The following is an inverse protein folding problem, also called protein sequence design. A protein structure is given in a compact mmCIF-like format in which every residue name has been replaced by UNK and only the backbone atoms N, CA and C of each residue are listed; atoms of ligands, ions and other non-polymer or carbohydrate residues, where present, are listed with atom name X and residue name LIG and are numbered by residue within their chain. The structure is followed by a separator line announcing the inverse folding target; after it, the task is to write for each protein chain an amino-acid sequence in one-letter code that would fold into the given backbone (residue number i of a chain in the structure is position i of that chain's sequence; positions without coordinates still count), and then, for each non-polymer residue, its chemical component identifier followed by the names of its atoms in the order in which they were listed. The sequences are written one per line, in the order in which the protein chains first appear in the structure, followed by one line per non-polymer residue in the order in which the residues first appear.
data_IF_868856605599
#
_entry.id   IF_868856605599
#
_cell.length_a   1.000
_cell.length_b   1.000
_cell.length_c   1.000
_cell.angle_alpha   90.00
_cell.angle_beta   90.00
_cell.angle_gamma   90.00
#
_symmetry.space_group_name_H-M   'P 1'
#
loop_
_entity.id
_entity.type
_entity.pdbx_description
1 polymer ?
#
# COMPACT_ATOMS: atom_id res chain seq x y z
N UNK A 1 0.14 18.69 -18.54
CA UNK A 1 -0.95 17.65 -18.43
C UNK A 1 -0.14 16.42 -19.47
N UNK A 2 -0.40 15.33 -19.22
CA UNK A 2 0.21 14.06 -19.71
C UNK A 2 -1.15 13.20 -20.38
N UNK A 3 -1.17 12.53 -21.49
CA UNK A 3 -2.04 11.91 -22.16
C UNK A 3 -1.26 10.76 -22.17
N UNK A 4 -2.27 9.28 -21.37
CA UNK A 4 -1.82 8.02 -21.43
C UNK A 4 -2.82 7.22 -22.68
N UNK A 5 -1.56 6.65 -23.59
CA UNK A 5 -2.17 5.86 -25.13
C UNK A 5 -3.20 4.73 -24.25
N UNK A 6 -4.21 4.60 -24.72
CA UNK A 6 -5.06 3.52 -24.63
C UNK A 6 -4.94 2.47 -25.39
N UNK A 7 -3.88 2.04 -26.12
CA UNK A 7 -3.23 0.93 -26.60
C UNK A 7 -2.47 0.28 -26.12
N UNK A 8 -1.34 0.50 -25.43
CA UNK A 8 -0.34 0.61 -25.22
C UNK A 8 0.27 1.25 -23.83
N UNK A 9 -0.62 1.91 -23.14
CA UNK A 9 -0.52 2.65 -21.69
C UNK A 9 1.07 3.80 -21.83
N UNK A 10 1.16 4.00 -22.61
CA UNK A 10 2.65 4.71 -22.67
C UNK A 10 2.42 5.97 -22.22
N UNK A 11 2.52 6.57 -21.45
CA UNK A 11 2.72 8.38 -21.15
C UNK A 11 3.23 9.38 -22.34
N UNK A 12 2.46 10.38 -23.30
CA UNK A 12 2.71 10.98 -24.11
C UNK A 12 2.18 12.09 -23.94
N UNK A 13 2.86 13.46 -23.99
CA UNK A 13 2.57 14.93 -23.68
C UNK A 13 1.03 15.27 -24.25
N UNK A 14 0.72 16.13 -23.22
CA UNK A 14 -0.62 16.37 -23.54
C UNK A 14 -0.66 16.70 -25.19
N UNK A 15 0.11 17.69 -25.78
CA UNK A 15 -0.03 18.40 -27.12
C UNK A 15 0.17 16.92 -28.32
N UNK A 16 0.74 15.88 -27.69
CA UNK A 16 0.67 15.00 -28.45
C UNK A 16 -0.44 14.26 -29.01
N UNK A 17 -0.14 14.15 -30.51
CA UNK A 17 -1.77 13.65 -30.96
C UNK A 17 -1.61 12.48 -31.63
N UNK A 18 0.05 11.89 -31.60
CA UNK A 18 0.37 9.87 -31.99
C UNK A 18 0.97 9.80 -30.61
N UNK A 19 0.84 8.71 -30.13
CA UNK A 19 1.25 8.03 -29.28
C UNK A 19 2.72 7.56 -29.59
N UNK A 20 3.46 8.08 -29.27
CA UNK A 20 5.32 7.47 -29.21
C UNK A 20 5.71 6.15 -29.33
N UNK A 21 4.93 5.15 -28.76
CA UNK A 21 5.42 4.01 -28.12
C UNK A 21 4.62 2.62 -29.57
N UNK A 22 3.12 3.03 -29.66
CA UNK A 22 2.42 2.34 -30.47
C UNK A 22 1.89 3.38 -32.17
N UNK A 23 1.91 4.47 -32.27
CA UNK A 23 1.90 5.55 -32.90
C UNK A 23 0.25 5.70 -32.88
N UNK A 24 -0.17 4.98 -32.40
CA UNK A 24 -2.20 5.04 -32.25
C UNK A 24 -2.07 6.76 -31.86
N UNK A 25 -3.43 7.42 -32.84
CA UNK A 25 -3.96 8.12 -32.41
C UNK A 25 -4.56 8.74 -30.67
N UNK A 26 -4.24 9.69 -30.29
CA UNK A 26 -4.48 10.02 -28.71
C UNK A 26 -5.56 11.16 -28.79
N UNK A 27 -6.40 10.86 -28.19
CA UNK A 27 -7.88 11.49 -28.10
C UNK A 27 -7.49 13.47 -27.66
N UNK A 28 -8.07 13.93 -28.92
CA UNK A 28 -8.05 15.40 -28.49
C UNK A 28 -8.81 15.78 -27.16
N UNK A 29 -7.40 16.50 -25.99
CA UNK A 29 -7.95 17.00 -24.45
C UNK A 29 -9.73 18.10 -24.87
N UNK A 30 -10.71 17.65 -24.88
CA UNK A 30 -12.12 18.67 -24.91
C UNK A 30 -12.09 18.98 -23.43
N UNK A 31 -12.18 20.62 -23.90
CA UNK A 31 -12.12 21.50 -22.45
C UNK A 31 -13.07 21.41 -22.01
N UNK A 32 -13.96 20.98 -21.44
CA UNK A 32 -15.32 20.31 -20.61
C UNK A 32 -15.96 21.95 -20.13
N UNK A 33 -16.35 22.48 -21.08
CA UNK A 33 -17.54 23.93 -20.72
C UNK A 33 -17.99 23.48 -19.71
N UNK A 34 -18.02 24.26 -18.83
CA UNK A 34 -18.78 24.35 -17.56
C UNK A 34 -19.57 25.08 -17.86
N UNK A 35 -21.17 24.68 -17.87
CA UNK A 35 -22.74 25.18 -17.87
C UNK A 35 -23.14 25.86 -16.73
N UNK A 36 -22.84 26.67 -16.66
CA UNK A 36 -23.43 27.99 -15.67
C UNK A 36 -24.98 27.99 -15.97
N UNK A 37 -25.76 26.99 -15.19
CA UNK A 37 -27.41 27.28 -14.89
C UNK A 37 -27.50 27.98 -13.57
N UNK A 38 -27.83 29.28 -13.43
CA UNK A 38 -28.34 29.75 -12.65
C UNK A 38 -29.60 29.96 -12.59
N UNK A 39 -29.95 29.50 -10.82
CA UNK A 39 -31.39 29.41 -10.52
C UNK A 39 -30.90 29.58 -9.05
N UNK A 40 -30.94 30.51 -8.34
CA UNK A 40 -30.87 30.17 -6.62
C UNK A 40 -32.49 30.52 -6.30
N UNK A 41 -32.06 29.66 -4.87
CA UNK A 41 -33.00 30.17 -3.75
C UNK A 41 -32.56 29.68 -2.71
N UNK A 42 -32.35 31.54 -1.70
CA UNK A 42 -31.35 31.67 -0.50
C UNK A 42 -31.65 30.72 0.64
N UNK A 43 -30.88 30.54 1.46
CA UNK A 43 -31.02 30.30 3.34
C UNK A 43 -30.39 29.38 3.75
N UNK A 44 -29.74 29.79 5.15
CA UNK A 44 -29.39 29.50 6.10
C UNK A 44 -28.83 28.02 6.46
N UNK A 45 -27.33 28.26 6.79
CA UNK A 45 -26.73 28.72 8.19
C UNK A 45 -24.78 28.49 7.81
N UNK A 46 -24.15 29.79 8.15
CA UNK A 46 -23.09 30.30 7.97
C UNK A 46 -22.71 30.65 9.48
N UNK A 47 -21.95 29.88 10.28
CA UNK A 47 -21.42 30.24 11.60
C UNK A 47 -20.33 28.98 12.04
N UNK A 48 -19.49 30.32 11.79
CA UNK A 48 -17.60 30.33 12.11
C UNK A 48 -17.78 29.80 13.57
N UNK A 49 -16.45 28.67 13.10
CA UNK A 49 -15.18 29.33 14.02
C UNK A 49 -14.02 28.55 13.10
N UNK A 50 -13.02 29.25 13.24
CA UNK A 50 -11.56 29.34 13.38
C UNK A 50 -11.04 28.49 14.03
N UNK A 51 -10.23 27.57 14.60
CA UNK A 51 -8.72 28.07 15.06
C UNK A 51 -8.29 26.41 15.36
N UNK A 52 -7.03 25.96 14.91
CA UNK A 52 -6.32 24.74 15.43
C UNK A 52 -5.44 24.22 14.48
N UNK A 53 -4.15 24.76 13.97
CA UNK A 53 -2.95 23.60 13.46
C UNK A 53 -2.76 23.16 14.94
N UNK A 54 -2.76 21.96 14.55
CA UNK A 54 -1.76 21.34 14.54
C UNK A 54 -1.74 19.89 14.18
N UNK A 55 -0.52 19.45 13.60
CA UNK A 55 -0.43 18.53 12.86
C UNK A 55 -0.23 17.10 13.69
N UNK A 56 -0.76 16.11 12.99
CA UNK A 56 -0.42 14.64 13.80
C UNK A 56 -0.02 14.10 11.97
N UNK A 57 0.73 14.06 11.96
CA UNK A 57 1.32 12.88 11.12
C UNK A 57 1.09 11.53 11.60
N UNK A 58 0.18 10.64 10.87
CA UNK A 58 0.93 9.20 11.21
C UNK A 58 0.39 8.81 9.79
N UNK A 59 2.11 9.18 9.43
CA UNK A 59 2.86 7.94 8.13
C UNK A 59 3.22 6.96 9.49
N UNK A 60 2.75 5.62 9.01
CA UNK A 60 3.39 4.32 10.39
C UNK A 60 2.73 4.45 11.12
N UNK A 61 1.37 3.65 10.98
CA UNK A 61 0.91 2.42 11.67
C UNK A 61 0.85 0.90 10.29
N UNK A 62 1.89 1.02 10.11
CA UNK A 62 2.50 -0.06 10.69
C UNK A 62 1.61 -1.26 10.00
N UNK A 63 2.44 -2.54 9.32
CA UNK A 63 1.54 -3.86 9.05
C UNK A 63 1.77 -4.70 10.40
N UNK A 64 1.07 -4.21 11.37
CA UNK A 64 1.22 -5.22 13.02
C UNK A 64 -0.40 -5.40 12.71
N UNK A 65 -0.22 -6.49 12.36
CA UNK A 65 -1.85 -7.52 12.51
C UNK A 65 -3.11 -7.39 13.51
N UNK A 66 -3.90 -6.92 13.11
CA UNK A 66 -5.69 -7.46 14.15
C UNK A 66 -4.90 -7.48 15.37
N UNK A 67 -4.91 -7.04 16.28
CA UNK A 67 -4.67 -7.44 17.59
C UNK A 67 -5.82 -8.82 18.09
N UNK A 68 -5.34 -10.00 17.91
CA UNK A 68 -5.90 -11.00 18.74
C UNK A 68 -4.82 -11.09 20.11
N UNK A 69 -5.84 -9.96 21.10
CA UNK A 69 -5.52 -10.48 22.78
C UNK A 69 -6.24 -11.83 22.93
N UNK A 70 -5.94 -12.90 22.91
CA UNK A 70 -7.20 -13.74 23.32
C UNK A 70 -6.10 -14.09 24.42
N UNK A 71 -6.41 -13.51 25.57
CA UNK A 71 -6.44 -13.47 26.94
C UNK A 71 -7.27 -14.49 27.60
N UNK A 72 -6.87 -15.40 28.29
CA UNK A 72 -7.52 -16.74 28.70
C UNK A 72 -6.25 -17.20 29.45
N UNK A 73 -5.56 -16.77 30.67
CA UNK A 73 -6.32 -16.81 32.54
C UNK A 73 -6.20 -17.79 32.91
N UNK A 74 -4.85 -17.83 34.13
CA UNK A 74 -5.01 -18.51 35.44
C UNK A 74 -3.63 -19.30 34.95
N UNK A 75 -2.80 -18.79 35.79
CA UNK A 75 -1.90 -19.63 36.76
C UNK A 75 -1.63 -19.03 37.80
N UNK A 76 -2.40 -19.11 39.16
CA UNK A 76 -1.62 -18.43 40.61
C UNK A 76 -0.56 -18.96 41.16
N UNK A 77 0.06 -18.67 41.33
CA UNK A 77 0.92 -18.98 42.83
C UNK A 77 2.10 -18.35 43.29
N UNK A 78 2.51 -17.92 44.29
CA UNK A 78 3.89 -16.69 44.61
C UNK A 78 4.78 -17.25 44.95
N UNK A 79 5.88 -16.78 45.28
CA UNK A 79 6.79 -16.43 46.30
C UNK A 79 7.61 -14.74 46.03
N UNK A 80 7.87 -14.63 47.07
CA UNK A 80 8.82 -13.26 47.56
C UNK A 80 10.29 -13.39 47.40
N UNK A 81 10.69 -12.67 46.72
CA UNK A 81 12.73 -12.23 47.08
C UNK A 81 12.87 -11.03 46.40
N UNK A 82 13.21 -9.96 47.12
CA UNK A 82 13.95 -8.52 46.76
C UNK A 82 15.11 -8.87 45.75
N UNK A 83 15.61 -7.49 45.58
CA UNK A 83 16.51 -6.88 44.80
C UNK A 83 16.95 -6.70 43.55
N UNK A 84 17.26 -4.98 43.35
CA UNK A 84 18.03 -4.40 43.17
C UNK A 84 19.02 -5.21 41.28
N UNK A 85 18.76 -4.29 40.12
CA UNK A 85 20.02 -3.50 40.04
C UNK A 85 19.32 -3.53 38.46
N UNK A 86 19.25 -1.88 38.15
CA UNK A 86 18.62 -1.23 36.52
C UNK A 86 20.38 -1.41 35.67
N UNK A 87 20.71 -1.16 34.30
CA UNK A 87 20.83 -0.34 33.67
C UNK A 87 20.20 -0.11 32.24
N UNK A 88 19.54 0.73 32.20
CA UNK A 88 19.54 1.92 30.59
C UNK A 88 20.16 1.46 29.92
N UNK A 89 19.98 1.06 29.08
CA UNK A 89 21.20 1.37 27.44
C UNK A 89 19.85 1.40 26.34
N UNK A 90 19.76 2.84 26.02
CA UNK A 90 19.20 3.21 25.12
C UNK A 90 20.08 3.02 23.89
N UNK A 91 19.66 2.77 22.78
CA UNK A 91 20.09 2.89 21.63
C UNK A 91 19.38 4.06 20.68
N UNK A 92 20.14 5.52 20.29
CA UNK A 92 19.37 6.56 19.92
C UNK A 92 20.89 6.75 18.63
N UNK A 93 20.04 6.74 16.97
CA UNK A 93 20.01 7.52 15.79
C UNK A 93 20.99 6.81 15.44
N UNK A 94 20.46 6.34 14.12
CA UNK A 94 20.88 7.42 12.99
C UNK A 94 22.77 6.69 12.55
N UNK A 95 22.78 5.79 11.77
CA UNK A 95 23.82 6.73 10.50
C UNK A 95 23.62 5.79 9.02
N UNK A 96 23.33 6.36 8.15
CA UNK A 96 23.42 6.38 6.55
C UNK A 96 24.64 6.38 6.34
N UNK A 97 25.03 4.67 5.58
CA UNK A 97 26.27 5.39 4.70
C UNK A 97 26.20 4.93 3.65
N UNK A 98 25.74 5.79 2.72
CA UNK A 98 25.85 6.21 1.13
C UNK A 98 26.79 5.46 0.70
N UNK A 99 26.67 4.09 0.05
CA UNK A 99 28.10 3.73 -0.82
C UNK A 99 27.58 3.70 -2.00
N UNK A 100 27.40 4.33 -2.96
CA UNK A 100 27.31 4.19 -4.74
C UNK A 100 28.24 2.93 -4.85
N UNK A 101 28.00 1.79 -5.35
CA UNK A 101 28.29 1.33 -6.70
C UNK A 101 27.70 0.93 -7.45
N UNK A 102 27.33 1.78 -8.69
CA UNK A 102 27.20 1.18 -10.22
C UNK A 102 28.27 0.57 -10.42
N UNK A 103 27.99 -1.30 -9.95
CA UNK A 103 28.86 -1.70 -11.48
C UNK A 103 27.74 -2.53 -12.02
N UNK A 104 27.20 -1.68 -13.52
CA UNK A 104 26.34 -2.38 -14.45
C UNK A 104 27.48 -3.79 -14.70
N UNK A 105 27.55 -4.92 -14.91
CA UNK A 105 27.93 -6.39 -14.96
C UNK A 105 26.43 -6.92 -15.43
N UNK A 106 26.13 -6.55 -16.49
CA UNK A 106 24.75 -7.55 -17.73
C UNK A 106 25.41 -9.03 -17.26
N UNK A 107 24.38 -9.75 -16.76
CA UNK A 107 24.73 -11.55 -16.94
C UNK A 107 23.52 -11.53 -15.95
N UNK A 108 22.63 -12.56 -16.20
CA UNK A 108 21.49 -12.94 -15.64
C UNK A 108 21.76 -13.87 -14.21
N UNK A 109 22.33 -13.60 -13.18
CA UNK A 109 22.22 -14.28 -11.80
C UNK A 109 21.79 -13.78 -11.33
N UNK A 110 20.41 -14.37 -10.27
CA UNK A 110 19.64 -14.22 -9.28
C UNK A 110 20.87 -14.06 -8.12
N UNK A 111 20.85 -12.50 -7.57
CA UNK A 111 21.76 -12.98 -6.32
C UNK A 111 21.13 -13.47 -5.07
N UNK A 112 22.10 -13.91 -4.40
CA UNK A 112 20.88 -14.34 -2.75
C UNK A 112 20.35 -13.72 -2.24
N UNK A 113 20.51 -12.40 -2.20
CA UNK A 113 19.35 -11.54 -1.68
C UNK A 113 18.11 -11.20 -2.18
N UNK A 114 17.93 -11.27 -3.36
CA UNK A 114 16.68 -11.78 -4.54
C UNK A 114 15.97 -13.39 -4.44
N UNK A 115 16.87 -14.32 -4.03
CA UNK A 115 16.61 -15.68 -3.37
C UNK A 115 15.66 -15.35 -1.96
N UNK A 116 16.00 -14.91 -1.53
CA UNK A 116 15.59 -14.75 -0.15
C UNK A 116 14.51 -13.81 -0.06
N UNK A 117 14.56 -12.84 -0.67
CA UNK A 117 12.95 -11.95 -0.89
C UNK A 117 12.53 -12.77 -1.57
N UNK A 118 12.37 -13.70 -2.57
CA UNK A 118 10.84 -14.44 -3.29
C UNK A 118 10.61 -15.21 -2.22
N UNK A 119 11.33 -16.32 -1.13
CA UNK A 119 11.47 -17.28 0.00
C UNK A 119 10.34 -16.33 0.81
N UNK A 120 10.96 -15.02 1.32
CA UNK A 120 9.92 -14.50 2.10
C UNK A 120 9.00 -14.13 1.30
N UNK A 121 8.59 -13.17 0.52
CA UNK A 121 7.84 -12.99 -0.03
C UNK A 121 6.50 -14.23 -0.27
N UNK A 122 6.78 -14.97 -0.80
CA UNK A 122 5.68 -16.25 -1.09
C UNK A 122 5.87 -16.71 0.78
N UNK A 123 6.22 -16.67 1.88
CA UNK A 123 5.84 -16.81 3.24
C UNK A 123 4.86 -15.65 3.52
N UNK A 124 4.71 -14.48 3.42
CA UNK A 124 3.63 -13.53 3.63
C UNK A 124 2.51 -13.97 2.79
N UNK A 125 2.55 -14.64 1.44
CA UNK A 125 1.27 -14.39 1.07
C UNK A 125 1.01 -16.19 1.68
N UNK A 126 1.16 -16.75 2.07
CA UNK A 126 1.01 -17.92 2.87
C UNK A 126 -0.18 -17.75 3.80
N UNK A 127 0.55 -16.77 4.58
CA UNK A 127 -0.19 -16.22 5.76
C UNK A 127 -1.23 -15.00 5.55
N UNK A 128 -1.62 -14.02 4.89
CA UNK A 128 -2.45 -13.38 4.49
C UNK A 128 -1.92 -12.48 3.46
N UNK A 129 -2.96 -11.78 3.01
CA UNK A 129 -2.89 -11.30 1.67
C UNK A 129 -2.48 -9.97 1.69
N UNK A 130 -1.60 -9.38 0.39
CA UNK A 130 -0.96 -8.46 0.17
C UNK A 130 -1.37 -7.88 -1.17
N UNK A 131 -1.56 -6.52 -0.85
CA UNK A 131 -1.35 -5.64 -2.18
C UNK A 131 0.18 -5.80 -2.76
N UNK A 132 0.63 -5.78 -4.26
CA UNK A 132 2.07 -5.87 -4.80
C UNK A 132 3.00 -4.78 -3.94
N UNK A 133 1.94 -3.80 -4.03
CA UNK A 133 3.09 -2.47 -3.52
C UNK A 133 3.17 -2.38 -2.04
N UNK A 134 2.21 -2.91 -1.13
CA UNK A 134 2.22 -3.45 0.44
C UNK A 134 3.40 -4.52 0.30
N UNK A 135 3.43 -5.65 -0.21
CA UNK A 135 4.59 -6.63 0.22
C UNK A 135 5.63 -6.13 0.03
N UNK A 136 6.09 -5.34 -1.65
CA UNK A 136 7.30 -4.88 -1.79
C UNK A 136 7.83 -3.87 -0.44
N UNK A 137 6.94 -3.19 -0.15
CA UNK A 137 7.58 -2.02 1.15
C UNK A 137 7.32 -2.76 2.52
N UNK A 138 6.59 -3.85 2.63
CA UNK A 138 7.33 -5.12 3.41
C UNK A 138 8.32 -5.57 3.41
N UNK A 139 8.62 -6.56 2.46
CA UNK A 139 10.15 -6.58 2.30
C UNK A 139 11.47 -5.31 2.13
N UNK A 140 10.73 -4.02 2.21
CA UNK A 140 12.06 -3.20 2.20
C UNK A 140 12.10 -3.09 3.77
N UNK A 141 11.02 -2.91 4.71
CA UNK A 141 10.78 -2.76 6.14
C UNK A 141 12.09 -3.90 6.12
N UNK A 142 12.15 -5.44 6.41
CA UNK A 142 12.33 -6.53 6.23
C UNK A 142 14.03 -6.60 5.83
N UNK A 143 14.00 -5.58 5.36
CA UNK A 143 15.47 -4.68 5.08
C UNK A 143 16.38 -5.27 3.59
N UNK A 144 15.63 -5.50 2.81
CA UNK A 144 15.76 -6.06 1.34
C UNK A 144 16.06 -4.41 0.69
N UNK A 145 16.96 -4.31 -0.24
CA UNK A 145 16.29 -3.36 -0.88
C UNK A 145 15.31 -3.60 -1.87
N UNK A 146 15.27 -1.97 -2.47
CA UNK A 146 14.15 -1.92 -3.65
C UNK A 146 14.15 -3.05 -4.58
N UNK A 147 15.28 -3.60 -5.07
CA UNK A 147 15.58 -4.41 -6.30
C UNK A 147 15.30 -5.72 -5.97
N UNK A 148 15.84 -6.13 -4.98
CA UNK A 148 15.30 -7.58 -4.05
C UNK A 148 13.94 -7.20 -3.91
N UNK A 149 13.53 -6.68 -3.49
CA UNK A 149 11.78 -6.73 -2.91
C UNK A 149 11.45 -6.70 -4.48
N UNK A 150 11.24 -5.97 -5.31
CA UNK A 150 10.66 -6.51 -6.34
C UNK A 150 10.46 -7.64 -7.08
N UNK A 151 11.68 -7.90 -7.18
CA UNK A 151 12.22 -9.33 -7.75
C UNK A 151 11.43 -10.13 -6.68
N UNK A 152 11.66 -10.43 -5.66
CA UNK A 152 11.29 -11.21 -4.63
C UNK A 152 9.43 -11.35 -4.73
N UNK A 153 8.94 -10.11 -5.27
CA UNK A 153 7.65 -10.18 -5.08
C UNK A 153 6.92 -10.61 -6.61
N UNK A 154 7.97 -10.59 -7.27
CA UNK A 154 7.65 -10.17 -8.92
C UNK A 154 7.71 -12.32 -8.89
N UNK A 155 8.62 -12.80 -8.48
CA UNK A 155 8.50 -14.49 -8.54
C UNK A 155 7.74 -15.20 -7.66
N UNK A 156 6.83 -14.10 -6.68
CA UNK A 156 5.79 -14.89 -6.03
C UNK A 156 4.91 -16.10 -7.46
N UNK A 157 4.48 -14.96 -8.37
CA UNK A 157 3.38 -15.23 -9.78
C UNK A 157 2.12 -15.03 -9.07
N UNK A 158 1.85 -14.43 -7.67
CA UNK A 158 0.70 -13.87 -7.32
C UNK A 158 -0.14 -13.59 -8.35
N UNK A 159 -1.56 -14.28 -8.10
CA UNK A 159 -2.60 -13.24 -8.85
C UNK A 159 -2.99 -12.09 -7.44
N UNK A 160 -2.80 -10.57 -8.24
CA UNK A 160 -3.34 -9.59 -7.21
C UNK A 160 -4.55 -9.39 -7.78
N UNK A 161 -5.81 -10.11 -7.80
CA UNK A 161 -6.86 -10.15 -8.03
C UNK A 161 -7.49 -10.75 -6.75
N UNK A 162 -6.56 -12.05 -6.34
CA UNK A 162 -6.82 -13.17 -5.60
C UNK A 162 -7.19 -12.41 -4.05
N UNK A 163 -5.64 -11.79 -4.18
CA UNK A 163 -4.99 -11.47 -3.08
C UNK A 163 -6.19 -9.91 -2.74
N UNK A 164 -6.61 -9.23 -3.05
CA UNK A 164 -7.56 -8.26 -2.74
C UNK A 164 -8.70 -9.17 -2.50
N UNK A 165 -9.45 -10.29 -3.39
CA UNK A 165 -10.30 -11.02 -2.50
C UNK A 165 -10.52 -11.21 -0.96
N UNK A 166 -9.25 -11.88 -0.78
CA UNK A 166 -8.51 -12.47 0.28
C UNK A 166 -8.85 -11.58 1.29
N UNK A 167 -8.27 -10.41 0.68
CA UNK A 167 -8.11 -9.26 2.14
C UNK A 167 -9.42 -8.58 2.17
N UNK A 168 -10.14 -8.29 1.06
CA UNK A 168 -11.38 -8.23 1.16
C UNK A 168 -12.44 -9.43 2.38
N UNK A 169 -12.27 -10.43 2.16
CA UNK A 169 -13.29 -11.03 2.79
C UNK A 169 -12.54 -11.29 4.42
N UNK A 170 -11.02 -11.14 4.57
CA UNK A 170 -10.94 -10.78 6.26
C UNK A 170 -11.36 -9.84 6.38
N UNK A 171 -11.43 -8.79 6.06
CA UNK A 171 -11.89 -7.55 6.32
C UNK A 171 -13.69 -7.58 6.86
N UNK A 172 -14.29 -8.30 5.89
CA UNK A 172 -15.82 -8.86 6.20
C UNK A 172 -16.11 -9.73 7.31
N UNK A 173 -14.96 -10.87 7.48
CA UNK A 173 -14.81 -11.23 8.85
C UNK A 173 -15.06 -10.85 10.05
N UNK A 174 -14.06 -9.56 10.33
CA UNK A 174 -13.85 -9.30 11.46
C UNK A 174 -14.93 -7.91 11.47
N UNK A 175 -15.46 -7.14 10.42
CA UNK A 175 -16.32 -6.09 10.88
C UNK A 175 -17.36 -5.66 9.22
N UNK A 176 -18.07 -4.93 9.29
CA UNK A 176 -18.84 -4.73 8.14
C UNK A 176 -18.67 -3.55 7.51
N UNK A 177 -18.38 -3.71 6.17
CA UNK A 177 -18.30 -2.27 5.07
C UNK A 177 -19.16 -1.92 4.24
N UNK A 178 -19.65 -0.83 4.15
CA UNK A 178 -19.91 -0.52 2.69
C UNK A 178 -19.50 -1.18 1.68
N UNK A 179 -19.89 -1.77 0.12
CA UNK A 179 -19.13 -1.76 -0.95
C UNK A 179 -17.45 -0.56 -1.28
N UNK A 180 -18.37 0.64 -1.30
CA UNK A 180 -17.91 1.74 -1.23
C UNK A 180 -16.52 2.10 -0.35
N UNK A 181 -16.54 1.96 0.73
CA UNK A 181 -15.83 1.96 2.12
C UNK A 181 -14.66 1.09 1.81
N UNK A 182 -15.47 -0.53 1.58
CA UNK A 182 -14.35 -1.69 1.12
C UNK A 182 -13.31 -1.62 0.18
N UNK A 183 -14.12 -0.84 -1.28
CA UNK A 183 -13.22 -0.42 -2.31
C UNK A 183 -11.85 0.83 -2.00
N UNK A 184 -12.37 1.80 -1.56
CA UNK A 184 -11.41 2.22 -0.57
C UNK A 184 -10.48 2.27 0.60
N UNK A 185 -10.97 1.47 1.23
CA UNK A 185 -10.38 0.46 2.00
C UNK A 185 -8.73 -0.34 1.39
N UNK A 186 -9.39 -1.02 0.38
CA UNK A 186 -8.13 -2.13 -0.35
C UNK A 186 -7.20 -1.03 -1.29
N UNK A 187 -7.86 0.12 -1.79
CA UNK A 187 -7.06 1.02 -2.65
C UNK A 187 -5.80 1.51 -1.17
N UNK A 188 -6.42 1.81 -0.28
CA UNK A 188 -5.63 2.26 0.93
C UNK A 188 -4.63 1.19 1.17
N UNK A 189 -4.33 -0.17 1.03
CA UNK A 189 -3.97 -1.07 1.19
C UNK A 189 -3.11 -1.14 0.28
N UNK A 190 -3.09 -0.66 -0.96
CA UNK A 190 -2.15 -0.29 -2.15
C UNK A 190 -2.37 -1.45 -3.31
N UNK A 191 -3.86 -1.90 -3.46
CA UNK A 191 -4.68 -2.75 -4.56
C UNK A 191 -5.10 -1.15 -5.06
N UNK A 192 -4.67 -1.41 -6.84
CA UNK A 192 -5.00 -0.94 -7.55
C UNK A 192 -6.74 -0.93 -7.63
N UNK A 193 -7.37 0.17 -7.91
CA UNK A 193 -9.07 0.22 -8.32
C UNK A 193 -9.38 -1.10 -8.64
N UNK A 194 -9.05 -1.61 -10.21
CA UNK A 194 -9.60 -2.33 -10.18
C UNK A 194 -9.47 -3.58 -9.74
N UNK A 195 -8.49 -3.66 -8.76
CA UNK A 195 -8.18 -5.20 -7.95
C UNK A 195 -9.00 -5.16 -7.08
N UNK A 196 -9.68 -3.78 -6.40
CA UNK A 196 -10.17 -3.44 -5.54
C UNK A 196 -11.51 -3.56 -5.50
N UNK A 197 -11.97 -3.27 -6.86
CA UNK A 197 -13.35 -3.72 -7.13
C UNK A 197 -13.75 -4.92 -7.65
N UNK A 198 -12.79 -5.59 -7.94
CA UNK A 198 -12.64 -7.40 -8.06
C UNK A 198 -12.88 -7.88 -6.83
N UNK A 199 -12.03 -7.75 -6.36
CA UNK A 199 -11.72 -8.20 -4.52
C UNK A 199 -13.06 -7.86 -3.93
N UNK A 200 -13.66 -6.87 -3.43
CA UNK A 200 -14.92 -6.57 -3.19
C UNK A 200 -16.27 -7.33 -3.59
N UNK A 201 -16.31 -6.90 -4.84
CA UNK A 201 -16.89 -7.85 -5.58
C UNK A 201 -17.23 -9.37 -5.64
N UNK A 202 -15.84 -10.04 -5.49
CA UNK A 202 -15.70 -11.67 -5.12
C UNK A 202 -16.03 -11.91 -3.18
N UNK A 203 -16.06 -11.24 -2.55
CA UNK A 203 -16.51 -11.20 -1.32
C UNK A 203 -17.58 -10.93 -1.26
N UNK A 204 -18.21 -10.80 -2.25
CA UNK A 204 -20.22 -10.30 -1.77
C UNK A 204 -20.96 -9.38 -1.74
N UNK A 205 -19.75 -8.13 -2.20
CA UNK A 205 -20.46 -7.02 -2.10
C UNK A 205 -20.71 -6.14 -3.22
#
# INVERSE_FOLDING_TARGET
MTKICPKCNKMNKDTAKFCEGCGTELPASEQVKQTSSSGGVMGFWNKQSSRGKLGIGIGGICCIGLILIVAISAFMAPDATTTTTSPNTTPTSSSTPSTDTSTNSSGTSVTAGQEQAAKMAQSYLDSQAFSRSGLIEQLKYEGFTQQEAEYGVDQTGADWNEQAAKMAQSYLDSQAFSRSGLIEQLEYEGFTRQQAEYGVRTAGL
#
